data_IF_857451897909
#
_entry.id   IF_857451897909
#
_cell.length_a   1.000
_cell.length_b   1.000
_cell.length_c   1.000
_cell.angle_alpha   90.00
_cell.angle_beta   90.00
_cell.angle_gamma   90.00
#
_symmetry.space_group_name_H-M   'P 1'
#
loop_
_entity.id
_entity.type
_entity.pdbx_description
1 polymer ?
#
# COMPACT_ATOMS: atom_id res chain seq x y z
N UNK A 1 16.04 0.52 16.59
CA UNK A 1 15.26 1.36 16.45
C UNK A 1 14.60 0.90 15.10
N UNK A 2 13.07 0.71 15.40
CA UNK A 2 11.94 -0.11 14.01
C UNK A 2 12.29 1.11 12.87
N UNK A 3 12.37 1.44 12.09
CA UNK A 3 11.81 2.82 11.32
C UNK A 3 10.83 2.56 11.19
N UNK A 4 9.64 3.54 11.52
CA UNK A 4 8.21 3.56 11.54
C UNK A 4 7.61 4.66 10.53
N UNK A 5 8.49 5.35 10.53
CA UNK A 5 8.55 6.55 9.47
C UNK A 5 10.20 7.08 7.98
N UNK A 6 9.55 6.73 7.16
CA UNK A 6 10.50 7.41 6.17
C UNK A 6 10.23 6.13 5.06
N UNK A 7 11.43 6.11 3.73
CA UNK A 7 11.16 5.30 2.64
C UNK A 7 11.48 3.76 2.71
N UNK A 8 11.31 3.44 4.33
CA UNK A 8 11.87 2.09 4.64
C UNK A 8 10.56 1.33 5.59
N UNK A 9 9.63 2.19 5.81
CA UNK A 9 8.56 1.31 6.00
C UNK A 9 6.97 1.49 5.07
N UNK A 10 6.47 0.83 4.86
CA UNK A 10 5.86 -0.98 5.77
C UNK A 10 7.51 -1.77 4.75
N UNK A 11 7.64 -2.55 4.81
CA UNK A 11 8.80 -3.64 4.33
C UNK A 11 8.72 -3.78 3.42
N UNK A 12 9.76 -3.55 2.21
CA UNK A 12 9.24 -3.91 0.33
C UNK A 12 9.20 -5.23 0.55
N UNK A 13 9.99 -6.43 1.09
CA UNK A 13 9.80 -7.90 1.10
C UNK A 13 8.48 -8.12 1.54
N UNK A 14 7.95 -7.67 2.67
CA UNK A 14 6.53 -8.15 2.90
C UNK A 14 5.86 -7.49 2.09
N UNK A 15 5.61 -6.33 1.47
CA UNK A 15 4.89 -6.32 0.28
C UNK A 15 4.85 -6.66 -0.54
N UNK A 16 5.63 -7.28 -1.45
CA UNK A 16 6.30 -8.21 -2.56
C UNK A 16 5.54 -9.76 -1.92
N UNK A 17 5.02 -10.01 -1.04
CA UNK A 17 4.40 -11.48 -0.06
C UNK A 17 3.28 -11.03 -0.61
N UNK A 18 2.28 -10.00 -0.78
CA UNK A 18 0.82 -9.53 -1.22
C UNK A 18 1.10 -9.34 -2.46
N UNK A 19 1.95 -8.60 -2.99
CA UNK A 19 1.59 -8.61 -4.59
C UNK A 19 3.43 -8.15 -5.25
N UNK A 20 2.91 -9.68 -5.79
CA UNK A 20 4.27 -10.30 -6.63
C UNK A 20 4.99 -9.24 -7.64
N UNK A 21 4.97 -8.33 -7.75
CA UNK A 21 6.00 -7.36 -8.67
C UNK A 21 5.56 -5.54 -8.28
N UNK A 22 7.23 -5.28 -8.46
CA UNK A 22 7.57 -3.86 -7.81
C UNK A 22 6.64 -2.90 -8.71
N UNK A 23 6.13 -3.19 -9.95
CA UNK A 23 5.49 -2.59 -11.05
C UNK A 23 4.34 -2.46 -10.13
N UNK A 24 3.40 -3.90 -9.86
CA UNK A 24 2.04 -3.49 -9.86
C UNK A 24 1.82 -2.93 -8.47
N UNK A 25 2.84 -3.53 -7.44
CA UNK A 25 2.80 -2.74 -5.59
C UNK A 25 2.80 -1.05 -6.17
N UNK A 26 3.34 -0.62 -6.86
CA UNK A 26 3.80 1.26 -7.20
C UNK A 26 2.63 1.68 -7.66
N UNK A 27 2.22 0.87 -8.68
CA UNK A 27 0.79 1.12 -9.16
C UNK A 27 -0.36 1.37 -8.20
N UNK A 28 -0.58 -0.36 -7.53
CA UNK A 28 -1.83 -0.20 -6.82
C UNK A 28 -1.57 0.92 -5.85
N UNK A 29 -0.66 1.15 -4.87
CA UNK A 29 -0.18 2.07 -3.97
C UNK A 29 -0.67 3.62 -4.19
N UNK A 30 -0.24 3.70 -5.45
CA UNK A 30 -0.47 5.28 -6.01
C UNK A 30 -2.20 5.24 -6.18
N UNK A 31 -2.97 4.18 -6.90
CA UNK A 31 -4.14 4.12 -7.05
C UNK A 31 -4.64 4.40 -5.76
N UNK A 32 -4.63 3.59 -4.92
CA UNK A 32 -5.08 3.13 -3.10
C UNK A 32 -4.98 4.82 -2.38
N UNK A 33 -3.55 5.43 -2.85
CA UNK A 33 -3.08 7.07 -1.99
C UNK A 33 -4.35 7.99 -2.87
N UNK A 34 -4.55 7.56 -3.88
CA UNK A 34 -5.43 8.79 -4.51
C UNK A 34 -7.13 8.87 -4.12
N UNK A 35 -7.56 7.69 -4.02
CA UNK A 35 -8.63 7.45 -3.18
C UNK A 35 -8.92 8.14 -1.69
N UNK A 36 -7.71 7.00 -1.40
CA UNK A 36 -7.58 7.91 0.66
C UNK A 36 -7.57 9.22 0.23
N UNK A 37 -7.02 10.13 -0.76
CA UNK A 37 -7.01 11.57 -0.53
C UNK A 37 -8.51 12.15 -1.15
N UNK A 38 -9.31 11.33 -1.86
CA UNK A 38 -10.27 11.64 -2.49
C UNK A 38 -11.83 11.48 -1.36
N UNK A 39 -11.67 10.26 -0.43
CA UNK A 39 -12.45 9.70 0.17
C UNK A 39 -12.35 10.09 1.86
N UNK A 40 -10.77 10.52 2.12
CA UNK A 40 -10.78 10.72 3.38
C UNK A 40 -10.64 9.69 4.41
N UNK A 41 -10.29 8.57 3.93
CA UNK A 41 -11.09 7.57 4.63
C UNK A 41 -9.69 6.91 4.43
N UNK A 42 -9.45 5.69 5.47
CA UNK A 42 -8.50 4.35 5.56
C UNK A 42 -9.18 3.53 6.57
N UNK A 43 -9.13 2.28 6.12
CA UNK A 43 -9.72 0.75 6.68
C UNK A 43 -8.71 0.33 7.65
N UNK A 44 -7.37 1.22 8.09
CA UNK A 44 -6.77 0.50 9.15
C UNK A 44 -6.23 2.01 9.99
N UNK A 45 -6.13 2.06 11.02
CA UNK A 45 -5.38 2.91 11.88
C UNK A 45 -4.11 3.28 11.54
N UNK A 46 -3.33 3.67 10.93
CA UNK A 46 -2.42 4.55 9.98
C UNK A 46 -1.28 4.90 10.51
N UNK A 47 0.31 3.97 10.89
CA UNK A 47 1.13 4.34 11.10
C UNK A 47 1.72 5.58 10.54
N UNK A 48 1.50 5.50 9.33
CA UNK A 48 2.12 6.98 8.26
C UNK A 48 0.82 7.56 7.59
N UNK A 49 1.64 9.26 7.84
CA UNK A 49 0.06 10.44 7.55
C UNK A 49 0.12 10.61 6.09
N UNK A 50 0.89 9.66 5.23
CA UNK A 50 1.24 10.25 3.91
C UNK A 50 0.35 9.37 3.26
N UNK A 51 -0.87 9.63 2.34
CA UNK A 51 -1.84 8.74 1.64
C UNK A 51 -1.35 7.64 1.02
N UNK A 52 0.36 7.55 0.47
CA UNK A 52 0.90 6.37 -0.14
C UNK A 52 1.24 5.35 0.97
N UNK A 53 2.16 6.36 2.27
CA UNK A 53 1.67 5.15 3.50
C UNK A 53 1.06 4.20 3.58
N UNK A 54 -0.35 4.84 3.67
CA UNK A 54 -1.28 4.34 4.17
C UNK A 54 -1.99 3.28 3.28
N UNK A 55 -1.91 3.65 1.82
CA UNK A 55 -1.84 2.35 0.99
C UNK A 55 -1.64 1.18 1.33
N UNK A 56 -0.10 1.43 1.19
CA UNK A 56 1.00 0.20 1.61
C UNK A 56 0.37 -0.78 2.81
N UNK A 57 0.20 0.22 4.01
CA UNK A 57 -0.34 -0.40 5.33
C UNK A 57 -1.32 -1.34 5.35
N UNK A 58 -2.20 -0.80 4.34
CA UNK A 58 -3.85 -1.47 3.85
C UNK A 58 -3.61 -2.55 3.06
N UNK A 59 -2.54 -2.71 2.11
CA UNK A 59 -1.69 -3.62 1.18
C UNK A 59 -1.28 -4.70 2.41
N UNK A 60 -0.32 -4.22 3.23
CA UNK A 60 0.35 -5.32 3.92
C UNK A 60 -0.90 -5.80 4.99
N UNK A 61 -1.97 -5.21 5.68
CA UNK A 61 -3.05 -5.76 6.26
C UNK A 61 -4.00 -6.50 5.76
N UNK A 62 -3.96 -6.64 4.44
CA UNK A 62 -4.80 -7.49 3.27
C UNK A 62 -6.37 -6.42 3.93
N UNK A 63 -6.20 -5.39 3.31
CA UNK A 63 -7.32 -4.84 3.64
C UNK A 63 -7.84 -3.88 2.48
N UNK A 64 -7.30 -4.55 0.88
CA UNK A 64 -7.71 -4.18 -0.35
C UNK A 64 -7.40 -5.26 -1.15
N UNK A 65 -8.33 -5.33 -1.98
CA UNK A 65 -8.36 -6.81 -2.80
C UNK A 65 -8.01 -5.58 -4.32
N UNK A 66 -7.02 -6.18 -4.96
CA UNK A 66 -6.77 -6.02 -6.34
C UNK A 66 -6.20 -6.82 -7.13
N UNK A 67 -7.32 -6.45 -8.26
CA UNK A 67 -7.26 -7.60 -9.54
C UNK A 67 -6.80 -7.06 -10.65
N UNK A 68 -5.44 -7.58 -10.98
CA UNK A 68 -4.63 -7.19 -12.35
C UNK A 68 -5.32 -8.21 -13.44
N UNK A 69 -5.87 -7.37 -14.57
CA UNK A 69 -5.90 -8.50 -15.55
C UNK A 69 -5.00 -9.03 -16.07
N UNK A 70 -4.27 -9.97 -16.11
CA UNK A 70 -3.82 -10.41 -17.16
C UNK A 70 -4.29 -10.82 -18.68
N UNK A 71 -3.81 -9.55 -19.65
CA UNK A 71 -4.07 -10.07 -20.55
C UNK A 71 -3.42 -11.07 -21.39
N UNK A 72 -3.78 -12.08 -21.97
CA UNK A 72 -3.67 -13.24 -22.27
C UNK A 72 -3.13 -13.05 -23.90
#
# INVERSE_FOLDING_TARGET
>A
MRNKEGLRYPSIDNLLTKIDSKYKLAYASAKRAKKIKEDDYTSVDPYCSKPVGIALEEILQDKIDIEFEEKK
#
